data_IF_288675867485
#
_entry.id   IF_288675867485
#
_cell.length_a   1.000
_cell.length_b   1.000
_cell.length_c   1.000
_cell.angle_alpha   90.00
_cell.angle_beta   90.00
_cell.angle_gamma   90.00
#
_symmetry.space_group_name_H-M   'P 1'
#
loop_
_entity.id
_entity.type
_entity.pdbx_description
1 polymer ?
#
# COMPACT_ATOMS: atom_id res chain seq x y z
N UNK A 1 2.37 -0.45 -0.75
CA UNK A 1 2.45 -0.42 -2.47
C UNK A 1 3.56 0.29 -2.50
N UNK A 2 5.05 -0.17 -3.42
CA UNK A 2 5.62 0.61 -3.80
C UNK A 2 5.98 1.64 -4.83
N UNK A 3 6.10 3.08 -4.33
CA UNK A 3 6.20 4.06 -5.13
C UNK A 3 7.44 4.01 -5.89
N UNK A 4 7.13 2.96 -7.53
CA UNK A 4 8.06 3.23 -8.40
C UNK A 4 8.57 4.47 -8.78
N UNK A 5 9.81 5.47 -8.58
CA UNK A 5 10.37 6.37 -9.07
C UNK A 5 10.65 6.26 -10.31
N UNK A 6 10.64 5.67 -11.27
CA UNK A 6 11.13 5.46 -12.43
C UNK A 6 10.04 5.90 -13.82
N UNK A 7 10.99 6.09 -14.57
CA UNK A 7 10.34 7.26 -15.70
C UNK A 7 9.12 6.42 -16.36
N UNK A 8 9.66 5.26 -16.59
CA UNK A 8 8.53 4.08 -17.06
C UNK A 8 7.35 3.72 -16.23
N UNK A 9 7.09 4.31 -15.18
CA UNK A 9 5.99 3.42 -14.08
C UNK A 9 5.05 4.27 -14.40
N UNK A 10 3.66 3.65 -14.39
CA UNK A 10 2.71 3.69 -14.41
C UNK A 10 1.76 4.41 -13.80
N UNK A 11 2.44 4.36 -12.44
CA UNK A 11 2.23 4.98 -11.09
C UNK A 11 3.22 6.39 -10.87
N UNK A 12 2.96 7.61 -10.88
CA UNK A 12 4.02 8.14 -10.96
C UNK A 12 3.44 8.67 -9.34
N UNK A 13 4.70 9.67 -9.18
CA UNK A 13 4.99 9.83 -7.44
C UNK A 13 2.93 10.45 -7.27
N UNK A 14 2.18 11.44 -7.90
CA UNK A 14 1.05 12.94 -8.02
C UNK A 14 0.38 11.27 -7.68
N UNK A 15 -0.02 10.70 -8.66
CA UNK A 15 -0.85 9.29 -8.54
C UNK A 15 -1.05 8.83 -7.06
N UNK A 16 0.29 8.59 -6.67
CA UNK A 16 0.41 7.75 -5.71
C UNK A 16 0.20 8.63 -4.47
N UNK A 17 0.62 9.71 -4.03
CA UNK A 17 -0.03 10.97 -3.37
C UNK A 17 -1.23 10.74 -3.33
N UNK A 18 -2.16 11.65 -4.45
CA UNK A 18 -3.05 11.43 -4.29
C UNK A 18 -4.06 10.56 -4.04
N UNK A 19 -3.84 9.25 -4.53
CA UNK A 19 -4.35 7.88 -3.78
C UNK A 19 -4.34 7.46 -2.49
N UNK A 20 -3.27 8.02 -1.89
CA UNK A 20 -3.11 7.88 -0.58
C UNK A 20 -4.02 8.96 0.28
N UNK A 21 -4.20 9.94 -0.31
CA UNK A 21 -4.92 10.84 0.94
C UNK A 21 -6.51 10.74 0.01
N UNK A 22 -6.85 10.42 -1.00
CA UNK A 22 -8.37 10.63 -1.28
C UNK A 22 -8.79 8.88 -0.83
N UNK A 23 -8.40 8.12 -1.04
CA UNK A 23 -8.87 6.31 -1.27
C UNK A 23 -8.24 5.54 -0.14
N UNK A 24 -7.08 5.77 -0.01
CA UNK A 24 -6.03 5.00 1.33
C UNK A 24 -6.29 5.09 2.27
N UNK A 25 -6.57 6.49 2.56
CA UNK A 25 -6.59 7.24 4.05
C UNK A 25 -7.67 7.01 5.00
N UNK A 26 -8.79 7.22 4.20
CA UNK A 26 -10.19 7.07 4.66
C UNK A 26 -11.15 5.67 4.81
N UNK A 27 -10.18 5.23 3.74
CA UNK A 27 -10.82 3.58 4.44
C UNK A 27 -10.01 2.73 4.98
N UNK A 28 -8.77 3.31 5.71
CA UNK A 28 -7.92 2.53 6.44
C UNK A 28 -8.46 3.34 7.82
N UNK A 29 -8.80 4.84 7.99
CA UNK A 29 -9.76 5.30 9.02
C UNK A 29 -10.76 4.86 9.20
N UNK A 30 -11.67 4.57 8.55
CA UNK A 30 -13.40 3.63 8.52
C UNK A 30 -13.27 2.54 9.20
N UNK A 31 -11.94 1.56 8.65
CA UNK A 31 -11.90 0.22 8.80
C UNK A 31 -11.54 -0.06 10.19
N UNK A 32 -10.54 0.97 10.65
CA UNK A 32 -9.88 0.82 11.97
C UNK A 32 -11.41 1.20 13.27
N UNK A 33 -12.06 2.42 12.78
CA UNK A 33 -13.37 3.06 13.61
C UNK A 33 -14.08 1.74 13.73
N UNK A 34 -14.39 0.79 12.43
CA UNK A 34 -15.20 -0.35 12.90
C UNK A 34 -14.83 -1.64 13.80
N UNK A 35 -13.45 -1.53 13.81
CA UNK A 35 -12.92 -2.95 14.58
C UNK A 35 -12.72 -2.37 15.68
N UNK A 36 -12.72 -0.86 16.09
CA UNK A 36 -12.46 -0.57 17.86
C UNK A 36 -11.16 -0.82 17.80
N UNK A 37 -10.46 -0.45 16.70
CA UNK A 37 -8.93 -0.49 16.78
C UNK A 37 -8.19 0.87 16.84
N UNK A 38 -7.29 1.48 17.69
CA UNK A 38 -6.96 2.85 17.62
C UNK A 38 -6.25 3.16 16.82
N UNK A 39 -5.98 4.53 16.38
CA UNK A 39 -5.62 5.07 15.45
C UNK A 39 -4.27 5.39 16.22
N UNK A 40 -3.39 4.77 15.57
CA UNK A 40 -2.31 4.80 16.42
C UNK A 40 -1.33 5.84 15.70
N UNK A 41 -1.16 7.30 16.14
CA UNK A 41 -0.79 8.11 15.37
C UNK A 41 1.21 8.06 16.69
N UNK A 42 1.62 7.20 16.37
CA UNK A 42 2.87 7.37 16.90
C UNK A 42 3.63 8.11 16.67
N UNK A 43 3.84 9.47 17.43
CA UNK A 43 5.04 10.33 17.11
C UNK A 43 6.81 9.84 16.51
N UNK A 44 6.59 9.49 15.04
CA UNK A 44 7.87 8.81 14.41
C UNK A 44 8.77 9.87 14.07
N UNK A 45 9.38 10.43 15.58
CA UNK A 45 10.88 11.28 15.68
C UNK A 45 12.05 10.17 15.06
N UNK A 46 12.77 10.78 13.94
CA UNK A 46 13.67 10.26 13.45
C UNK A 46 14.17 9.01 12.71
N UNK A 47 13.76 9.06 11.16
CA UNK A 47 15.38 8.45 10.83
C UNK A 47 15.03 8.89 8.96
N UNK A 48 15.65 9.72 8.49
CA UNK A 48 16.01 9.59 6.90
C UNK A 48 15.25 10.57 5.73
N UNK A 49 16.11 11.46 5.14
CA UNK A 49 16.57 11.98 4.02
C UNK A 49 15.16 11.90 2.88
N UNK A 50 14.56 12.17 2.71
CA UNK A 50 13.49 12.77 1.61
C UNK A 50 12.53 13.51 1.79
N UNK A 51 13.04 15.12 1.90
CA UNK A 51 11.95 16.01 2.98
C UNK A 51 11.07 15.99 2.58
N UNK A 52 10.33 16.63 0.96
CA UNK A 52 9.32 17.39 0.56
C UNK A 52 8.15 16.33 0.53
N UNK A 53 8.27 14.90 0.21
CA UNK A 53 7.43 13.66 0.09
C UNK A 53 6.82 12.96 1.45
N UNK A 54 7.27 13.23 2.50
CA UNK A 54 6.93 12.31 3.80
C UNK A 54 6.38 13.83 4.48
N UNK A 55 7.28 15.00 4.20
CA UNK A 55 6.56 16.05 5.22
C UNK A 55 4.97 16.31 4.57
N UNK A 56 4.66 16.04 3.48
CA UNK A 56 3.46 16.49 2.62
C UNK A 56 2.51 15.60 3.45
N UNK A 57 2.51 13.97 3.48
CA UNK A 57 1.89 13.14 3.71
C UNK A 57 1.82 13.27 5.25
N UNK A 58 2.95 13.33 6.07
CA UNK A 58 2.87 12.86 7.69
C UNK A 58 1.91 14.45 8.42
N UNK A 59 2.15 15.64 7.54
CA UNK A 59 1.28 16.77 7.85
C UNK A 59 -0.18 16.27 7.92
N UNK A 60 -0.78 15.63 6.75
CA UNK A 60 -2.17 15.82 6.31
C UNK A 60 -2.59 14.01 7.21
N UNK A 61 -2.01 13.19 6.81
CA UNK A 61 -1.36 11.84 7.37
C UNK A 61 -1.43 11.38 8.68
N UNK A 62 -1.53 11.62 9.64
CA UNK A 62 -1.17 11.65 11.14
C UNK A 62 -1.14 10.66 11.24
N UNK A 63 -1.91 9.47 11.30
CA UNK A 63 -1.94 8.00 11.19
C UNK A 63 -1.60 6.77 10.20
N UNK A 64 -0.71 7.60 9.59
CA UNK A 64 0.15 6.22 8.88
C UNK A 64 1.58 6.45 8.41
N UNK A 65 1.59 5.91 8.97
CA UNK A 65 3.55 5.90 8.99
C UNK A 65 4.07 5.24 7.93
N UNK A 66 4.95 6.29 6.59
CA UNK A 66 5.44 5.84 6.16
C UNK A 66 7.27 5.11 6.26
N UNK A 67 7.69 4.14 5.36
CA UNK A 67 8.63 3.30 5.65
C UNK A 67 9.38 3.48 4.73
N UNK A 68 10.70 3.42 4.07
CA UNK A 68 11.31 3.35 3.20
C UNK A 68 12.23 1.66 3.71
N UNK A 69 11.89 -0.05 2.65
CA UNK A 69 12.70 -0.69 2.77
C UNK A 69 13.85 -0.85 1.81
N UNK A 70 14.70 -1.52 2.43
CA UNK A 70 16.04 -2.39 1.62
C UNK A 70 15.85 -2.58 0.26
N UNK A 71 16.83 -1.52 -0.61
CA UNK A 71 16.89 -2.54 -2.06
C UNK A 71 16.93 -3.71 -2.25
N UNK A 72 16.70 -4.74 -2.74
CA UNK A 72 16.66 -6.10 -3.40
C UNK A 72 16.34 -7.24 -2.04
N UNK A 73 15.60 -6.85 -0.90
CA UNK A 73 14.82 -7.93 -0.23
C UNK A 73 13.16 -7.25 -0.19
N UNK A 74 12.96 -6.34 -0.54
CA UNK A 74 11.45 -5.62 -0.96
C UNK A 74 10.04 -6.79 -0.97
N UNK A 75 10.83 -8.14 -1.97
CA UNK A 75 10.09 -9.01 -2.23
C UNK A 75 9.57 -10.01 -0.98
N UNK A 76 10.88 -10.32 -0.19
CA UNK A 76 10.60 -10.76 0.96
C UNK A 76 9.78 -10.36 2.16
N UNK A 77 10.70 -8.77 1.88
CA UNK A 77 9.55 -8.22 3.54
C UNK A 77 8.28 -7.45 3.17
N UNK A 78 8.01 -7.49 2.05
CA UNK A 78 6.52 -6.78 1.70
C UNK A 78 5.30 -7.89 1.65
N UNK A 79 4.36 -8.14 2.39
CA UNK A 79 3.27 -8.89 2.53
C UNK A 79 2.56 -8.71 1.97
N UNK A 80 2.57 -7.96 0.79
CA UNK A 80 1.94 -7.75 -0.40
C UNK A 80 2.43 -9.30 -1.38
N UNK A 81 3.83 -9.36 -1.34
CA UNK A 81 4.24 -9.67 -2.58
C UNK A 81 4.17 -11.01 -2.68
N UNK A 82 4.30 -11.61 -0.77
CA UNK A 82 5.16 -12.59 -0.65
C UNK A 82 3.53 -13.87 -0.66
N UNK A 83 2.72 -13.21 0.56
CA UNK A 83 1.12 -13.62 0.18
C UNK A 83 -0.42 -13.43 -0.32
N UNK A 84 -0.36 -11.75 -0.14
CA UNK A 84 -1.57 -11.23 -1.25
C UNK A 84 -1.61 -11.79 -2.77
N UNK A 85 -0.31 -11.35 -3.23
CA UNK A 85 -0.79 -11.41 -4.86
C UNK A 85 -0.52 -12.84 -5.25
N UNK A 86 0.60 -13.79 -4.53
CA UNK A 86 0.47 -15.44 -4.40
C UNK A 86 -1.30 -15.62 -4.57
N UNK A 87 -1.62 -15.61 -3.48
CA UNK A 87 -3.42 -16.57 -3.42
C UNK A 87 -3.87 -15.71 -4.20
N UNK A 88 -4.12 -14.34 -3.98
CA UNK A 88 -4.94 -13.83 -5.44
C UNK A 88 -4.65 -13.67 -7.06
N UNK A 89 -3.49 -14.43 -7.42
CA UNK A 89 -3.28 -15.32 -8.44
C UNK A 89 -3.85 -16.78 -8.70
N UNK A 90 -3.71 -17.29 -7.32
CA UNK A 90 -4.01 -18.89 -7.55
C UNK A 90 -5.89 -18.47 -7.38
N UNK A 91 -6.33 -17.78 -6.80
CA UNK A 91 -7.99 -17.53 -6.54
C UNK A 91 -8.86 -17.41 -7.85
N UNK A 92 -7.81 -16.57 -8.07
CA UNK A 92 -8.17 -15.77 -9.95
C UNK A 92 -8.15 -16.94 -11.07
N UNK A 93 -7.14 -18.01 -10.67
CA UNK A 93 -6.68 -18.66 -11.98
C UNK A 93 -8.05 -19.90 -11.76
N UNK A 94 -7.92 -20.21 -10.81
CA UNK A 94 -9.04 -21.51 -9.90
C UNK A 94 -10.24 -20.74 -10.41
N UNK A 95 -10.48 -19.69 -10.27
CA UNK A 95 -12.20 -19.15 -10.90
C UNK A 95 -12.21 -19.10 -12.55
N UNK A 96 -10.95 -18.54 -12.46
CA UNK A 96 -10.60 -18.81 -14.26
C UNK A 96 -10.99 -19.81 -14.97
N UNK A 97 -10.44 -21.33 -14.65
CA UNK A 97 -10.43 -22.40 -15.21
C UNK A 97 -12.05 -22.98 -15.12
N UNK A 98 -12.44 -22.79 -13.65
CA UNK A 98 -13.53 -22.93 -12.99
C UNK A 98 -14.70 -22.43 -13.88
N UNK A 99 -14.90 -21.41 -14.58
CA UNK A 99 -15.76 -20.42 -15.53
C UNK A 99 -15.29 -21.34 -16.91
N UNK A 100 -14.00 -21.24 -17.21
CA UNK A 100 -13.82 -21.73 -18.55
C UNK A 100 -14.32 -23.31 -18.68
N UNK A 101 -13.94 -24.14 -17.83
CA UNK A 101 -14.21 -25.64 -17.87
C UNK A 101 -15.82 -25.84 -17.90
N UNK A 102 -16.80 -25.14 -16.70
CA UNK A 102 -18.53 -25.02 -16.77
C UNK A 102 -19.06 -24.62 -17.62
N UNK A 103 -18.56 -24.30 -18.58
CA UNK A 103 -19.27 -23.41 -20.08
C UNK A 103 -20.79 -23.68 -19.79
N UNK A 104 -21.34 -22.45 -19.21
CA UNK A 104 -22.70 -22.27 -19.95
C UNK A 104 -23.35 -22.41 -20.61
#
# INVERSE_FOLDING_TARGET
MMCWCSKKAWATRDLFIDWIAEVLSPLVKKYLIQMNLQLHAHNAERFCRSTDLQDFLLIEIKFIKIQFLPPNITQLLQPMDRRVISNLKKFYTKALFGALLLGD
#
